data_IF_271549914593
#
_entry.id   IF_271549914593
#
_cell.length_a   1.000
_cell.length_b   1.000
_cell.length_c   1.000
_cell.angle_alpha   90.00
_cell.angle_beta   90.00
_cell.angle_gamma   90.00
#
_symmetry.space_group_name_H-M   'P 1'
#
loop_
_entity.id
_entity.type
_entity.pdbx_description
1 polymer ?
#
# COMPACT_ATOMS: atom_id res chain seq x y z
N UNK A 1 -10.94 -1.16 20.06
CA UNK A 1 -11.41 -0.44 18.95
C UNK A 1 -10.50 -0.55 17.85
N UNK A 2 -11.18 -0.39 16.77
CA UNK A 2 -10.46 -0.86 15.51
C UNK A 2 -9.29 0.47 15.26
N UNK A 3 -8.42 0.12 15.02
CA UNK A 3 -7.29 1.18 13.75
C UNK A 3 -7.95 1.63 12.65
N UNK A 4 -8.00 2.99 12.96
CA UNK A 4 -8.64 3.96 11.91
C UNK A 4 -7.75 3.75 10.48
N UNK A 5 -8.02 3.62 9.47
CA UNK A 5 -6.70 3.42 8.71
C UNK A 5 -7.46 3.97 7.19
N UNK A 6 -6.44 4.71 6.89
CA UNK A 6 -6.27 5.70 5.50
C UNK A 6 -5.71 4.47 4.44
N UNK A 7 -6.27 4.22 3.37
CA UNK A 7 -5.59 3.73 1.83
C UNK A 7 -5.21 5.22 1.16
N UNK A 8 -3.63 4.67 1.11
CA UNK A 8 -3.27 5.45 -0.13
C UNK A 8 -3.20 5.26 -1.49
N UNK A 9 -3.97 5.58 -2.58
CA UNK A 9 -3.69 5.10 -4.08
C UNK A 9 -3.61 6.21 -4.78
N UNK A 10 -2.68 5.78 -6.01
CA UNK A 10 -2.48 6.46 -7.23
C UNK A 10 -3.46 5.97 -8.53
N UNK A 11 -4.04 5.07 -8.65
CA UNK A 11 -4.36 4.26 -9.97
C UNK A 11 -6.11 3.26 -9.54
N UNK A 12 -5.45 2.27 -10.22
CA UNK A 12 -6.94 1.10 -10.21
C UNK A 12 -7.56 0.56 -9.17
N UNK A 13 -6.78 0.75 -8.15
CA UNK A 13 -6.82 0.37 -6.99
C UNK A 13 -7.31 -1.43 -6.46
N UNK A 14 -6.78 -1.98 -7.23
CA UNK A 14 -6.98 -3.79 -7.29
C UNK A 14 -6.56 -4.07 -5.79
N UNK A 15 -5.55 -3.44 -4.90
CA UNK A 15 -4.97 -3.43 -3.71
C UNK A 15 -5.91 -2.74 -2.40
N UNK A 16 -6.67 -1.72 -3.03
CA UNK A 16 -8.02 -1.12 -2.34
C UNK A 16 -9.20 -2.52 -2.39
N UNK A 17 -9.42 -2.83 -3.00
CA UNK A 17 -10.55 -3.46 -3.53
C UNK A 17 -10.22 -5.13 -2.77
N UNK A 18 -8.96 -5.89 -2.52
CA UNK A 18 -8.60 -6.59 -1.81
C UNK A 18 -9.17 -6.39 -0.42
N UNK A 19 -8.29 -5.31 0.23
CA UNK A 19 -9.01 -4.97 1.43
C UNK A 19 -10.13 -4.90 1.93
N UNK A 20 -10.82 -3.75 1.06
CA UNK A 20 -12.63 -3.81 1.51
C UNK A 20 -13.20 -5.23 1.45
N UNK A 21 -12.36 -6.24 0.70
CA UNK A 21 -12.96 -7.31 0.69
C UNK A 21 -13.17 -8.19 1.28
N UNK A 22 -11.94 -8.36 2.22
CA UNK A 22 -11.28 -8.98 3.36
C UNK A 22 -11.75 -8.32 4.94
N UNK A 23 -12.04 -6.82 4.29
CA UNK A 23 -13.01 -6.20 5.90
C UNK A 23 -14.00 -6.63 5.67
N UNK A 24 -15.23 -6.81 4.61
CA UNK A 24 -16.62 -7.33 4.33
C UNK A 24 -16.33 -8.96 4.49
N UNK A 25 -15.33 -9.51 4.92
CA UNK A 25 -15.23 -11.30 5.06
C UNK A 25 -15.22 -11.28 6.38
N UNK A 26 -15.10 -10.26 7.45
CA UNK A 26 -14.31 -10.21 8.93
C UNK A 26 -13.09 -10.53 8.86
N UNK A 27 -12.53 -10.61 7.72
CA UNK A 27 -10.60 -10.61 7.93
C UNK A 27 -9.99 -10.13 8.94
N UNK A 28 -10.60 -8.64 9.07
CA UNK A 28 -9.54 -7.53 9.72
C UNK A 28 -10.40 -6.72 10.58
N UNK A 29 -10.77 -7.65 11.79
CA UNK A 29 -12.20 -7.14 12.83
C UNK A 29 -10.77 -5.68 13.11
N UNK A 30 -9.63 -5.43 13.26
CA UNK A 30 -8.88 -4.87 13.89
C UNK A 30 -8.60 -3.55 13.28
N UNK A 31 -8.60 -3.24 12.25
CA UNK A 31 -8.96 -2.45 11.14
C UNK A 31 -9.94 -1.89 10.18
N UNK A 32 -10.08 -0.53 10.48
CA UNK A 32 -11.27 0.61 10.60
C UNK A 32 -10.75 1.15 9.11
N UNK A 33 -11.66 0.86 7.99
CA UNK A 33 -11.19 1.45 6.16
C UNK A 33 -11.71 2.72 6.44
N UNK A 34 -11.01 4.06 7.37
CA UNK A 34 -12.25 5.26 7.63
C UNK A 34 -11.79 6.20 6.54
N UNK A 35 -10.78 6.22 5.48
CA UNK A 35 -10.47 6.98 4.67
C UNK A 35 -9.78 5.99 3.00
N UNK A 36 -10.47 6.84 1.66
CA UNK A 36 -8.85 6.37 0.71
C UNK A 36 -9.03 7.59 0.14
N UNK A 37 -7.18 7.98 0.22
CA UNK A 37 -6.93 8.90 0.08
C UNK A 37 -5.97 9.44 -1.57
N UNK A 38 -6.03 9.99 -2.67
CA UNK A 38 -5.41 9.57 -4.21
C UNK A 38 -5.08 11.06 -3.90
N UNK A 39 -3.84 10.88 -4.70
CA UNK A 39 -2.69 11.63 -5.46
C UNK A 39 -3.33 12.01 -6.61
N UNK A 40 -4.09 11.34 -7.37
CA UNK A 40 -4.81 11.70 -8.78
C UNK A 40 -6.33 11.60 -8.78
N UNK A 41 -6.92 12.85 -9.34
CA UNK A 41 -7.85 12.81 -9.42
C UNK A 41 -9.25 11.97 -10.05
N UNK A 42 -8.53 11.44 -11.32
CA UNK A 42 -8.95 10.39 -11.84
C UNK A 42 -8.72 8.99 -11.61
N UNK A 43 -8.31 8.48 -10.52
CA UNK A 43 -8.02 7.50 -9.60
C UNK A 43 -9.53 6.40 -9.85
N UNK A 44 -9.11 5.49 -10.46
CA UNK A 44 -10.52 4.14 -10.59
C UNK A 44 -10.91 3.69 -8.95
N UNK A 45 -9.83 3.87 -8.30
CA UNK A 45 -9.92 3.39 -6.49
C UNK A 45 -10.73 4.55 -6.18
N UNK A 46 -11.04 5.75 -6.24
CA UNK A 46 -12.10 6.35 -6.02
C UNK A 46 -13.33 5.82 -6.24
N UNK A 47 -13.71 5.42 -7.47
CA UNK A 47 -14.79 4.56 -7.97
C UNK A 47 -15.02 3.53 -6.30
N UNK A 48 -14.30 3.01 -6.32
CA UNK A 48 -14.05 1.77 -5.70
C UNK A 48 -14.57 1.81 -4.13
N UNK A 49 -13.69 3.18 -3.60
CA UNK A 49 -13.84 3.31 -2.22
C UNK A 49 -15.91 4.22 -2.14
N UNK A 50 -15.86 4.69 -3.37
CA UNK A 50 -17.46 5.00 -2.90
C UNK A 50 -18.24 4.00 -3.25
N UNK A 51 -18.04 2.58 -4.41
CA UNK A 51 -19.23 2.05 -4.17
C UNK A 51 -18.81 1.10 -2.77
N UNK A 52 -18.02 0.98 -2.03
CA UNK A 52 -17.74 0.49 -0.84
C UNK A 52 -18.30 1.33 0.54
N UNK A 53 -18.65 2.47 0.25
CA UNK A 53 -19.18 3.36 1.37
C UNK A 53 -18.30 4.07 2.21
N UNK A 54 -16.85 4.12 1.60
CA UNK A 54 -15.70 4.19 2.33
C UNK A 54 -15.62 5.71 2.11
N UNK A 55 -15.30 6.75 3.13
CA UNK A 55 -14.73 8.44 2.42
C UNK A 55 -13.58 8.73 1.85
N UNK A 56 -13.74 9.25 0.61
CA UNK A 56 -12.79 9.64 0.16
C UNK A 56 -11.81 10.92 -0.14
N UNK A 57 -10.99 11.00 -0.69
CA UNK A 57 -9.93 12.40 -0.53
C UNK A 57 -9.34 12.60 -1.65
N UNK A 58 -8.92 13.57 -2.23
CA UNK A 58 -8.26 14.06 -3.19
C UNK A 58 -7.19 15.11 -2.90
N UNK A 59 -5.88 14.52 -2.97
CA UNK A 59 -4.45 15.70 -2.37
C UNK A 59 -3.90 15.53 -3.17
N UNK A 60 -4.30 16.72 -5.25
CA UNK A 60 -3.22 15.95 -5.80
C UNK A 60 -1.79 17.90 -5.93
N UNK A 61 -1.00 17.09 -6.15
CA UNK A 61 0.48 18.05 -6.09
C UNK A 61 0.11 18.92 -7.09
N UNK A 62 0.27 20.48 -7.01
CA UNK A 62 -0.26 21.13 -7.61
C UNK A 62 1.35 21.56 -8.86
N UNK A 63 1.44 22.24 -9.57
CA UNK A 63 2.35 22.19 -10.52
C UNK A 63 3.36 23.27 -9.74
N UNK A 64 4.37 23.10 -9.45
CA UNK A 64 5.64 23.85 -8.93
C UNK A 64 5.58 23.96 -7.29
N UNK A 65 4.20 23.19 -6.70
CA UNK A 65 4.27 23.14 -5.40
C UNK A 65 5.33 22.24 -4.60
N UNK A 66 5.80 23.11 -3.68
CA UNK A 66 6.86 22.23 -2.54
C UNK A 66 6.38 20.29 -2.46
N UNK A 67 7.24 19.71 -2.51
CA UNK A 67 7.13 18.25 -1.65
C UNK A 67 6.57 18.25 -0.34
N UNK A 68 6.61 19.36 0.55
CA UNK A 68 6.96 19.64 1.82
C UNK A 68 5.51 20.00 2.44
N UNK A 69 5.08 21.04 1.14
CA UNK A 69 3.62 21.65 1.22
C UNK A 69 2.60 20.59 0.93
N UNK A 70 2.97 19.70 -0.39
CA UNK A 70 2.12 19.15 -0.60
C UNK A 70 1.51 18.10 0.47
N UNK A 71 2.55 17.03 1.21
CA UNK A 71 2.99 16.33 2.36
C UNK A 71 2.25 16.85 3.29
N UNK A 72 1.92 18.31 3.98
CA UNK A 72 1.44 19.08 4.85
C UNK A 72 0.23 18.60 4.56
N UNK A 73 -0.61 19.40 3.34
CA UNK A 73 -2.43 18.68 3.12
C UNK A 73 -2.75 17.91 3.32
N UNK A 74 -2.28 16.70 3.07
CA UNK A 74 -1.98 15.01 3.08
C UNK A 74 -2.53 14.81 4.59
N UNK A 75 -1.47 15.76 5.11
CA UNK A 75 -1.53 15.08 6.84
C UNK A 75 -2.62 15.86 7.63
N UNK A 76 -3.14 16.95 6.96
CA UNK A 76 -4.13 18.08 7.27
C UNK A 76 -5.19 17.11 6.98
N UNK A 77 -5.49 16.08 5.79
CA UNK A 77 -7.18 15.30 5.43
C UNK A 77 -6.33 14.28 6.33
N UNK A 78 -5.29 13.63 6.59
CA UNK A 78 -5.35 12.22 7.19
C UNK A 78 -5.85 12.59 8.90
N UNK A 79 -5.72 14.04 9.76
CA UNK A 79 -5.62 14.09 10.98
C UNK A 79 -6.84 14.63 10.85
N UNK A 80 -7.70 15.14 9.90
CA UNK A 80 -9.62 15.38 10.16
C UNK A 80 -9.80 14.03 10.25
N UNK A 81 -9.58 13.51 9.99
CA UNK A 81 -10.01 11.87 9.71
C UNK A 81 -9.77 10.53 11.03
N UNK A 82 -8.65 11.45 11.87
CA UNK A 82 -8.25 11.08 12.66
C UNK A 82 -7.50 9.23 12.42
N UNK A 83 -6.77 9.69 11.33
CA UNK A 83 -6.69 8.48 10.93
C UNK A 83 -4.99 7.83 11.79
N UNK A 84 -4.70 6.68 12.03
CA UNK A 84 -3.96 6.36 13.18
C UNK A 84 -2.77 5.57 12.27
N UNK A 85 -3.42 4.68 11.09
CA UNK A 85 -2.51 3.84 10.62
C UNK A 85 -2.77 4.17 8.63
N UNK A 86 -1.28 3.75 7.98
CA UNK A 86 -1.45 4.05 6.11
C UNK A 86 -1.29 2.62 5.53
N UNK A 87 -1.80 2.71 4.77
CA UNK A 87 -0.96 1.66 3.44
C UNK A 87 -1.29 2.34 2.25
N UNK A 88 0.08 1.78 1.71
CA UNK A 88 0.49 2.75 0.86
C UNK A 88 -0.17 1.49 -0.49
N UNK A 89 -1.23 1.24 -1.34
CA UNK A 89 -1.98 0.52 -2.20
C UNK A 89 -1.31 1.40 -3.76
N UNK A 90 -0.45 0.74 -4.34
CA UNK A 90 -0.45 1.27 -5.40
C UNK A 90 -0.34 3.32 -5.25
N UNK A 91 0.78 3.46 -4.45
CA UNK A 91 0.44 5.17 -4.06
C UNK A 91 2.05 5.20 -4.74
N UNK A 92 2.29 6.07 -5.97
CA UNK A 92 3.16 6.26 -6.66
C UNK A 92 4.34 7.33 -6.40
N UNK A 93 3.64 7.97 -5.31
CA UNK A 93 4.52 9.55 -4.44
C UNK A 93 5.61 8.86 -3.32
N UNK A 94 6.98 9.19 -3.69
CA UNK A 94 7.92 9.03 -2.66
C UNK A 94 7.66 9.25 -1.52
N UNK A 95 7.31 9.01 -0.23
CA UNK A 95 6.84 10.00 0.79
C UNK A 95 8.34 10.70 1.44
N UNK A 96 8.58 11.74 2.14
CA UNK A 96 9.98 12.13 2.84
C UNK A 96 9.86 11.48 4.18
N UNK A 97 10.93 11.65 4.60
CA UNK A 97 11.34 11.21 6.00
C UNK A 97 10.40 11.82 6.84
N UNK A 98 10.12 13.48 6.89
CA UNK A 98 9.07 13.85 7.64
C UNK A 98 7.60 13.76 7.80
N UNK A 99 7.48 13.01 6.81
CA UNK A 99 5.88 12.35 6.81
C UNK A 99 5.97 11.30 7.10
N UNK A 100 6.71 10.48 7.51
CA UNK A 100 6.69 8.63 7.79
C UNK A 100 6.52 9.48 9.20
N UNK A 101 7.51 9.79 9.50
CA UNK A 101 8.15 10.53 11.05
C UNK A 101 6.39 10.60 11.65
N UNK A 102 5.55 10.98 11.16
CA UNK A 102 4.12 10.78 12.36
C UNK A 102 3.49 9.59 11.85
N UNK A 103 3.90 8.89 11.15
CA UNK A 103 3.35 7.50 11.57
C UNK A 103 4.33 6.36 11.17
N UNK A 104 5.60 6.52 12.68
CA UNK A 104 6.44 5.32 12.83
C UNK A 104 5.39 4.19 13.29
N UNK A 105 6.30 2.96 12.38
CA UNK A 105 6.12 1.88 12.43
C UNK A 105 4.47 1.01 12.18
N UNK A 106 3.86 2.55 11.00
CA UNK A 106 2.23 2.44 11.20
C UNK A 106 1.94 2.87 9.43
N UNK A 107 2.94 2.76 8.48
CA UNK A 107 3.09 3.10 7.38
C UNK A 107 3.30 1.45 7.03
N UNK A 108 2.03 0.92 5.79
CA UNK A 108 2.39 -0.35 5.36
C UNK A 108 2.46 -0.14 3.68
N UNK A 109 3.34 -0.65 3.26
CA UNK A 109 3.65 -1.08 1.51
C UNK A 109 3.62 -1.90 0.99
N UNK A 110 2.58 -2.41 -0.45
CA UNK A 110 3.02 -3.88 -0.70
C UNK A 110 4.04 -3.70 -2.17
N UNK A 111 5.14 -4.20 -2.33
CA UNK A 111 5.68 -4.26 -3.83
C UNK A 111 6.35 -5.70 -4.03
N UNK A 112 5.80 -5.64 -5.46
CA UNK A 112 5.78 -6.76 -6.45
C UNK A 112 6.88 -7.74 -6.45
N UNK A 113 7.89 -7.57 -5.53
CA UNK A 113 8.63 -8.91 -5.78
C UNK A 113 9.38 -8.99 -4.08
N UNK A 114 9.74 -9.80 -4.43
CA UNK A 114 10.63 -10.53 -3.00
C UNK A 114 12.22 -9.73 -2.57
N UNK A 115 11.70 -8.35 -2.43
CA UNK A 115 12.53 -7.43 -1.72
C UNK A 115 13.73 -8.61 -0.70
N UNK A 116 15.26 -8.22 -1.18
CA UNK A 116 15.51 -6.95 -1.84
C UNK A 116 15.79 -6.80 -3.06
N UNK A 117 15.19 -8.11 -4.21
CA UNK A 117 15.17 -7.90 -5.52
C UNK A 117 14.64 -7.31 -5.95
N UNK A 118 14.65 -6.34 -7.67
CA UNK A 118 13.82 -5.45 -7.92
C UNK A 118 13.22 -4.93 -7.37
N UNK A 119 13.85 -4.23 -6.42
CA UNK A 119 13.30 -3.23 -5.36
C UNK A 119 13.73 -1.59 -5.12
N UNK A 120 13.32 -0.87 -4.71
CA UNK A 120 13.81 0.90 -4.41
C UNK A 120 13.80 1.54 -5.88
N UNK A 121 13.99 2.54 -6.26
CA UNK A 121 14.11 3.56 -7.23
C UNK A 121 14.26 3.04 -8.40
N UNK A 122 13.24 3.50 -9.16
CA UNK A 122 12.83 3.25 -10.45
C UNK A 122 11.84 1.59 -10.65
N UNK A 123 12.22 0.73 -9.29
CA UNK A 123 10.98 -0.24 -9.73
C UNK A 123 9.70 0.31 -9.07
N UNK A 124 8.62 -0.01 -10.04
CA UNK A 124 7.47 0.19 -9.44
C UNK A 124 6.69 -0.55 -11.03
N UNK A 125 5.41 -0.84 -10.43
CA UNK A 125 4.36 -1.06 -11.37
C UNK A 125 4.72 -2.44 -12.54
N UNK A 126 4.58 -2.46 -13.94
CA UNK A 126 5.26 -3.69 -14.79
C UNK A 126 7.04 -3.24 -14.89
N UNK A 127 7.31 -2.12 -14.22
CA UNK A 127 8.98 -2.34 -14.20
C UNK A 127 9.51 -3.56 -13.86
N UNK A 128 9.21 -3.86 -12.53
CA UNK A 128 9.39 -4.61 -11.59
C UNK A 128 9.64 -6.05 -11.95
N UNK A 129 8.34 -6.32 -13.31
CA UNK A 129 7.98 -7.34 -13.71
C UNK A 129 8.43 -8.06 -15.04
N UNK A 130 8.98 -6.33 -15.66
CA UNK A 130 9.82 -6.87 -17.09
C UNK A 130 11.09 -7.18 -16.31
N UNK A 131 11.86 -6.35 -15.44
CA UNK A 131 12.96 -6.82 -14.97
C UNK A 131 13.21 -7.85 -14.54
N UNK A 132 12.40 -8.62 -13.57
CA UNK A 132 12.65 -10.06 -13.28
C UNK A 132 12.47 -10.66 -14.79
N UNK A 133 11.31 -10.59 -15.52
CA UNK A 133 11.70 -11.69 -16.81
C UNK A 133 12.63 -11.28 -17.16
N UNK A 134 13.29 -9.90 -17.62
CA UNK A 134 14.53 -9.78 -18.35
C UNK A 134 15.88 -10.39 -17.75
N UNK A 135 16.14 -10.44 -16.64
CA UNK A 135 16.60 -11.24 -15.65
C UNK A 135 17.17 -12.72 -15.32
N UNK A 136 15.88 -13.12 -16.00
CA UNK A 136 15.34 -14.64 -15.83
C UNK A 136 15.13 -15.63 -15.06
N UNK A 137 14.74 -14.59 -13.48
CA UNK A 137 14.86 -15.46 -12.06
C UNK A 137 13.26 -16.33 -12.59
N UNK A 138 13.29 -17.40 -11.95
CA UNK A 138 12.28 -18.50 -12.00
C UNK A 138 11.18 -18.04 -10.94
N UNK A 139 11.54 -17.40 -9.90
CA UNK A 139 10.79 -17.19 -8.58
C UNK A 139 10.59 -15.46 -8.69
N UNK A 140 9.36 -15.18 -8.71
CA UNK A 140 9.33 -13.57 -7.98
C UNK A 140 8.03 -13.59 -7.09
N UNK A 141 7.53 -12.67 -6.36
CA UNK A 141 6.18 -12.60 -5.35
C UNK A 141 6.18 -11.34 -5.13
N UNK A 142 5.79 -11.14 -3.91
CA UNK A 142 5.16 -9.80 -3.20
C UNK A 142 5.70 -9.71 -1.68
N UNK A 143 5.72 -8.15 -1.29
CA UNK A 143 6.67 -8.24 -0.52
C UNK A 143 5.89 -7.04 0.56
N UNK A 144 5.05 -7.53 1.79
CA UNK A 144 4.55 -6.25 2.59
C UNK A 144 5.47 -5.94 3.49
N UNK A 145 5.50 -4.79 3.65
CA UNK A 145 6.88 -4.27 4.53
C UNK A 145 6.28 -2.54 5.61
N UNK A 146 6.81 -2.30 6.57
CA UNK A 146 6.44 -0.88 6.63
C UNK A 146 7.49 -0.24 6.26
N UNK A 147 7.15 0.88 5.92
CA UNK A 147 7.56 2.07 5.60
C UNK A 147 9.01 3.12 6.18
N UNK A 148 9.65 3.17 6.03
CA UNK A 148 10.70 4.22 6.37
C UNK A 148 11.19 5.10 4.97
N UNK A 149 12.64 6.25 5.54
CA UNK A 149 13.15 6.65 4.92
C UNK A 149 13.91 6.60 3.53
N UNK A 150 14.22 5.06 3.27
CA UNK A 150 14.41 4.37 2.26
C UNK A 150 13.63 3.63 1.54
N UNK A 151 13.49 4.28 -0.33
CA UNK A 151 12.29 3.06 -0.49
C UNK A 151 12.42 2.11 -0.44
N UNK A 152 11.32 0.88 -0.40
CA UNK A 152 11.56 -0.29 -0.04
C UNK A 152 12.36 -0.64 0.75
N UNK A 153 13.10 0.11 2.17
CA UNK A 153 14.08 -0.37 2.58
C UNK A 153 13.35 -1.00 3.99
N UNK A 154 12.21 -0.55 4.12
CA UNK A 154 11.67 -1.02 5.70
C UNK A 154 11.72 -2.42 6.00
N UNK A 155 11.08 -2.24 7.56
CA UNK A 155 10.94 -3.63 8.14
C UNK A 155 10.39 -4.57 7.30
N UNK A 156 10.15 -5.85 6.56
CA UNK A 156 9.33 -6.90 6.25
C UNK A 156 8.76 -7.63 7.20
N UNK A 157 7.51 -7.32 6.84
CA UNK A 157 6.06 -8.27 7.49
C UNK A 157 5.81 -9.47 7.33
N UNK A 158 5.64 -9.53 5.28
CA UNK A 158 5.40 -10.55 5.05
C UNK A 158 5.65 -10.59 3.78
N UNK A 159 6.05 -12.29 3.26
CA UNK A 159 6.44 -12.43 1.84
C UNK A 159 5.58 -13.46 1.39
N UNK A 160 5.43 -13.74 0.02
CA UNK A 160 4.64 -14.62 -0.78
C UNK A 160 5.20 -15.08 -2.47
N UNK A 161 6.07 -15.97 -2.58
CA UNK A 161 6.90 -16.54 -3.75
C UNK A 161 5.71 -16.85 -4.62
N UNK A 162 5.89 -16.42 -5.87
CA UNK A 162 5.21 -16.68 -7.24
C UNK A 162 6.03 -17.17 -7.90
N UNK A 163 6.06 -18.62 -8.62
CA UNK A 163 6.76 -19.02 -9.96
C UNK A 163 6.46 -18.04 -11.22
N UNK A 164 7.38 -17.90 -12.12
CA UNK A 164 7.35 -17.39 -13.40
C UNK A 164 7.30 -18.40 -14.21
N UNK A 165 6.31 -18.50 -14.90
CA UNK A 165 5.79 -19.69 -16.46
C UNK A 165 6.64 -19.06 -17.43
N UNK A 166 6.73 -20.33 -18.10
CA UNK A 166 6.98 -20.06 -19.78
C UNK A 166 5.99 -19.11 -20.25
N UNK A 167 6.76 -18.60 -20.86
CA UNK A 167 5.51 -17.35 -21.95
C UNK A 167 5.08 -16.28 -21.87
N UNK A 168 5.11 -16.03 -19.94
CA UNK A 168 5.03 -14.57 -19.59
C UNK A 168 5.25 -13.47 -20.13
N UNK A 169 4.61 -12.73 -20.05
CA UNK A 169 4.66 -11.42 -20.46
C UNK A 169 4.78 -10.45 -18.56
N UNK A 170 4.99 -9.21 -19.11
CA UNK A 170 5.24 -8.26 -17.74
C UNK A 170 3.36 -8.49 -17.29
N UNK A 171 2.60 -7.91 -17.96
CA UNK A 171 0.98 -7.91 -17.68
C UNK A 171 0.79 -9.70 -16.47
N UNK A 172 0.93 -10.36 -17.36
CA UNK A 172 0.37 -12.10 -17.26
C UNK A 172 0.76 -12.27 -15.61
N UNK A 173 2.42 -12.19 -15.80
CA UNK A 173 3.33 -12.05 -14.36
C UNK A 173 2.86 -11.19 -13.22
N UNK A 174 2.29 -9.84 -13.39
CA UNK A 174 1.86 -8.93 -12.48
C UNK A 174 0.27 -9.09 -12.08
N UNK A 175 -0.48 -9.80 -13.07
CA UNK A 175 -1.65 -10.31 -12.72
C UNK A 175 -1.56 -11.53 -11.30
N UNK A 176 -0.64 -12.69 -12.14
CA UNK A 176 -0.18 -13.81 -11.35
C UNK A 176 0.38 -13.54 -10.17
N UNK A 177 0.92 -12.45 -9.47
CA UNK A 177 1.50 -11.37 -9.02
C UNK A 177 0.27 -11.08 -7.74
N UNK A 178 -0.31 -10.67 -8.32
CA UNK A 178 -1.87 -9.87 -7.73
C UNK A 178 -2.45 -10.71 -6.93
N UNK A 179 -2.84 -11.60 -7.69
CA UNK A 179 -3.57 -12.49 -7.65
C UNK A 179 -3.16 -13.37 -6.41
N UNK A 180 -2.05 -13.99 -6.10
CA UNK A 180 -1.48 -15.09 -5.48
C UNK A 180 -0.40 -14.44 -4.35
N UNK A 181 -0.46 -13.54 -4.78
CA UNK A 181 0.09 -12.85 -3.29
C UNK A 181 0.04 -11.54 -2.48
N UNK A 182 -0.25 -10.03 -3.46
CA UNK A 182 -0.20 -8.80 -3.10
C UNK A 182 -1.62 -8.83 -2.37
N UNK A 183 -3.23 -9.47 -3.02
CA UNK A 183 -4.04 -9.34 -2.23
C UNK A 183 -4.45 -10.30 -1.13
N UNK A 184 -3.36 -11.52 -1.22
CA UNK A 184 -3.62 -12.09 0.00
C UNK A 184 -2.31 -11.66 1.24
N UNK A 185 -1.52 -10.76 1.02
CA UNK A 185 -0.33 -10.49 2.16
C UNK A 185 -1.22 -9.40 2.80
N UNK A 186 -1.30 -8.30 1.75
CA UNK A 186 -1.90 -6.84 2.36
C UNK A 186 -2.65 -6.53 3.09
N UNK A 187 -4.02 -7.25 3.24
CA UNK A 187 -5.04 -7.70 4.34
C UNK A 187 -3.87 -8.37 5.84
N UNK A 188 -4.02 -9.05 5.29
CA UNK A 188 -3.01 -10.11 6.67
C UNK A 188 -1.98 -9.06 7.27
N UNK A 189 -1.08 -8.26 7.07
CA UNK A 189 -0.36 -7.45 7.11
C UNK A 189 -0.97 -6.52 8.06
N UNK A 190 -2.30 -5.86 7.51
CA UNK A 190 -2.84 -4.68 7.57
C UNK A 190 -3.33 -5.09 9.28
N UNK A 191 -4.08 -6.41 9.16
CA UNK A 191 -4.51 -6.72 10.46
C UNK A 191 -3.60 -7.14 11.95
N UNK A 192 -2.53 -7.62 11.33
CA UNK A 192 -1.08 -8.07 11.96
C UNK A 192 -0.64 -6.45 13.01
N UNK A 193 -0.47 -5.39 12.18
CA UNK A 193 -0.07 -4.56 12.36
C UNK A 193 -0.93 -3.46 13.14
N UNK A 194 -2.94 -3.62 12.85
CA UNK A 194 -3.46 -2.66 13.50
C UNK A 194 -3.77 -3.44 15.07
N UNK A 195 -3.68 -5.03 15.34
CA UNK A 195 -3.78 -5.66 16.25
C UNK A 195 -2.76 -5.40 17.01
N UNK A 196 -1.63 -5.12 17.04
CA UNK A 196 -0.44 -4.49 17.64
C UNK A 196 -0.56 -3.49 18.12
N UNK A 197 -0.97 -2.21 17.45
CA UNK A 197 -1.36 -1.14 17.58
C UNK A 197 -2.20 -0.62 18.88
N UNK A 198 -3.63 -1.71 18.56
CA UNK A 198 -4.60 -1.81 19.23
C UNK A 198 -4.05 -2.60 21.04
N UNK A 199 -3.53 -3.43 21.22
CA UNK A 199 -2.74 -4.21 22.36
C UNK A 199 -1.75 -3.59 22.82
N UNK A 200 -1.04 -2.70 22.41
CA UNK A 200 0.00 -1.39 22.44
C UNK A 200 -1.13 -0.08 23.43
N UNK A 201 -2.05 0.00 22.75
CA UNK A 201 -2.85 1.14 23.69
C UNK A 201 -3.58 0.41 24.88
N UNK A 202 -3.98 -0.58 24.99
CA UNK A 202 -4.70 -1.42 26.10
C UNK A 202 -3.39 -1.21 27.57
N UNK A 203 -2.06 -1.61 27.13
CA UNK A 203 -1.50 -1.37 27.95
C UNK A 203 -0.58 -0.21 28.68
N UNK A 204 -1.35 0.93 28.21
CA UNK A 204 -1.09 2.35 28.58
C UNK A 204 -2.48 2.51 29.52
#
# INVERSE_FOLDING_TARGET
MSVRTAVLVSGGGTNLQALIDASRAGNMPHVDLCLTLSNRADAYALKRAEQAGIPSAVCQREKGEAREAFEARMLEVLRAHDVEMLILAGFMAILSKEFVQNYPDRILNVHPSLIPSFCGKGFYGLHVHEAALAYGVKVTGATVHLVNEIPDGGRILLQKAVEIEPGDTPETLQRRVMEQAEWQLLPRAAEMVAKELEEKRCRK
#
